data_IF_675615956679
#
_entry.id   IF_675615956679
#
_cell.length_a   1.000
_cell.length_b   1.000
_cell.length_c   1.000
_cell.angle_alpha   90.00
_cell.angle_beta   90.00
_cell.angle_gamma   90.00
#
_symmetry.space_group_name_H-M   'P 1'
#
loop_
_entity.id
_entity.type
_entity.pdbx_description
1 polymer ?
#
# COMPACT_ATOMS: atom_id res chain seq x y z
N UNK A 1 -20.98 12.82 -24.95
CA UNK A 1 -20.03 12.48 -25.27
C UNK A 1 -19.01 11.33 -25.60
N UNK A 2 -18.65 10.90 -27.11
CA UNK A 2 -18.26 9.46 -27.54
C UNK A 2 -16.88 9.08 -26.67
N UNK A 3 -16.53 8.20 -26.38
CA UNK A 3 -15.95 7.62 -26.22
C UNK A 3 -15.21 7.07 -27.29
N UNK A 4 -13.48 7.36 -27.29
CA UNK A 4 -12.89 6.59 -28.35
C UNK A 4 -11.74 5.72 -28.05
N UNK A 5 -11.74 4.75 -28.95
CA UNK A 5 -10.66 3.87 -28.66
C UNK A 5 -9.23 4.38 -28.30
N UNK A 6 -8.71 5.44 -27.77
CA UNK A 6 -7.44 5.70 -27.86
C UNK A 6 -6.37 4.57 -27.24
N UNK A 7 -5.52 4.50 -27.37
CA UNK A 7 -4.34 3.34 -27.23
C UNK A 7 -3.49 3.51 -25.55
N UNK A 8 -4.31 3.51 -24.42
CA UNK A 8 -3.84 3.81 -23.33
C UNK A 8 -3.17 2.95 -22.75
N UNK A 9 -3.44 1.87 -22.80
CA UNK A 9 -2.70 0.76 -21.79
C UNK A 9 -1.12 0.34 -22.77
N UNK A 10 -0.71 0.64 -23.79
CA UNK A 10 0.36 0.51 -24.50
C UNK A 10 1.61 1.55 -24.15
N UNK A 11 1.50 2.75 -23.73
CA UNK A 11 2.24 3.80 -23.93
C UNK A 11 2.08 3.48 -21.54
N UNK A 12 1.05 3.14 -20.99
CA UNK A 12 0.79 3.36 -19.75
C UNK A 12 1.47 2.32 -18.83
N UNK A 13 1.89 1.00 -19.77
CA UNK A 13 1.86 -0.43 -18.68
C UNK A 13 3.40 0.39 -18.15
N UNK A 14 4.42 0.69 -18.60
CA UNK A 14 5.57 1.04 -17.58
C UNK A 14 5.35 1.52 -16.43
N UNK A 15 4.55 2.75 -16.35
CA UNK A 15 3.68 3.81 -15.47
C UNK A 15 2.90 2.95 -14.36
N UNK A 16 1.98 1.75 -14.70
CA UNK A 16 1.22 1.19 -13.77
C UNK A 16 2.25 -0.33 -13.60
N UNK A 17 3.16 -0.42 -14.05
CA UNK A 17 4.34 -1.46 -13.42
C UNK A 17 4.87 -1.02 -12.02
N UNK A 18 5.64 0.73 -12.50
CA UNK A 18 6.70 1.03 -11.20
C UNK A 18 5.57 1.56 -10.00
N UNK A 19 4.34 2.24 -10.72
CA UNK A 19 3.32 2.18 -9.59
C UNK A 19 3.35 0.90 -8.49
N UNK A 20 2.81 0.09 -9.24
CA UNK A 20 2.84 -1.43 -8.56
C UNK A 20 3.95 -1.71 -7.81
N UNK A 21 5.09 -1.44 -8.46
CA UNK A 21 6.24 -1.66 -7.59
C UNK A 21 6.62 -0.92 -6.27
N UNK A 22 6.58 0.47 -6.67
CA UNK A 22 6.76 1.26 -5.15
C UNK A 22 5.39 0.99 -4.05
N UNK A 23 4.04 0.69 -4.60
CA UNK A 23 3.19 0.13 -3.96
C UNK A 23 3.52 -0.71 -2.38
N UNK A 24 4.04 -2.37 -3.54
CA UNK A 24 4.48 -3.14 -2.69
C UNK A 24 5.62 -3.00 -1.82
N UNK A 25 6.26 -1.84 -2.18
CA UNK A 25 7.65 -1.43 -1.58
C UNK A 25 7.24 -0.82 -0.59
N UNK A 26 6.81 0.36 -0.31
CA UNK A 26 5.70 1.18 0.61
C UNK A 26 4.85 0.23 1.31
N UNK A 27 4.35 -0.29 1.17
CA UNK A 27 3.32 -1.38 1.84
C UNK A 27 4.58 -2.30 2.99
N UNK A 28 5.32 -2.85 2.26
CA UNK A 28 6.15 -3.87 3.36
C UNK A 28 7.34 -2.87 4.10
N UNK A 29 7.75 -1.81 4.19
CA UNK A 29 8.39 -0.63 5.08
C UNK A 29 7.35 -0.15 5.83
N UNK A 30 5.89 -0.20 5.49
CA UNK A 30 5.10 0.76 6.43
C UNK A 30 4.58 -0.98 7.26
N UNK A 31 4.66 -2.35 6.90
CA UNK A 31 4.31 -3.33 7.58
C UNK A 31 5.40 -3.19 8.92
N UNK A 32 6.89 -3.10 8.63
CA UNK A 32 7.88 -3.20 9.22
C UNK A 32 7.68 -2.03 10.01
N UNK A 33 7.74 -0.71 9.93
CA UNK A 33 7.40 0.17 10.90
C UNK A 33 6.40 0.13 11.91
N UNK A 34 5.47 -0.57 11.65
CA UNK A 34 4.10 -0.61 12.98
C UNK A 34 4.64 -1.81 13.03
N UNK A 35 5.78 -2.38 13.37
CA UNK A 35 6.17 -3.15 14.65
C UNK A 35 7.78 -2.66 15.02
N UNK A 36 7.72 -1.25 15.23
CA UNK A 36 8.95 -0.45 15.95
C UNK A 36 8.84 0.10 17.08
N UNK A 37 9.25 0.02 17.79
CA UNK A 37 9.02 0.44 19.45
C UNK A 37 7.62 1.38 19.52
N UNK A 38 8.34 2.43 18.65
CA UNK A 38 7.74 3.82 18.62
C UNK A 38 6.15 3.92 18.56
N UNK A 39 5.60 2.55 17.35
CA UNK A 39 4.75 2.89 16.67
C UNK A 39 3.63 1.42 17.30
N UNK A 40 4.22 0.18 17.67
CA UNK A 40 3.75 -0.87 17.92
C UNK A 40 2.45 -0.61 19.64
N UNK A 41 2.67 0.52 20.42
CA UNK A 41 1.77 0.89 21.11
C UNK A 41 0.77 1.88 21.17
N UNK A 42 0.52 2.46 19.48
CA UNK A 42 0.22 3.62 19.03
C UNK A 42 -1.42 3.57 18.76
N UNK A 43 -1.94 4.06 19.17
CA UNK A 43 -3.65 3.66 19.35
C UNK A 43 -4.70 3.93 17.73
N UNK A 44 -3.48 4.07 16.57
CA UNK A 44 -4.06 3.97 15.54
C UNK A 44 -3.39 2.81 14.41
N UNK A 45 -2.37 2.28 15.17
CA UNK A 45 -1.78 0.97 14.53
C UNK A 45 -2.64 -0.12 14.44
N UNK A 46 -3.19 -0.50 13.18
CA UNK A 46 -4.20 -1.67 12.40
C UNK A 46 -3.46 -3.10 12.88
N UNK A 47 -2.07 -3.20 12.97
CA UNK A 47 -1.60 -4.39 14.06
C UNK A 47 -1.35 -4.51 15.14
N UNK A 48 -2.13 -4.12 15.69
CA UNK A 48 -2.31 -3.97 17.49
C UNK A 48 -3.37 -5.47 17.49
N UNK A 49 -2.91 -6.41 17.65
CA UNK A 49 -3.68 -7.62 18.15
C UNK A 49 -4.82 -7.09 19.47
N UNK A 50 -6.01 -6.53 19.08
CA UNK A 50 -6.87 -6.66 19.97
C UNK A 50 -6.34 -7.75 21.43
N UNK A 51 -5.86 -7.68 22.54
CA UNK A 51 -5.69 -8.29 23.84
C UNK A 51 -6.79 -9.39 23.49
N UNK A 52 -6.60 -10.49 23.33
CA UNK A 52 -7.94 -11.21 22.95
C UNK A 52 -8.86 -10.70 25.01
N UNK A 53 -10.22 -10.92 24.61
CA UNK A 53 -11.17 -10.14 25.79
C UNK A 53 -10.53 -11.63 26.58
N UNK A 54 -10.03 -11.32 27.51
CA UNK A 54 -10.21 -12.21 28.96
C UNK A 54 -11.13 -11.60 29.77
#
# INVERSE_FOLDING_TARGET
>A
MRAWPTPFLRPMWPFMVGGAMTFYMVAKAQAGMLTAPEYRDSPKNPHRVPVAAH
#
